data_IF_396415979833
#
_entry.id   IF_396415979833
#
_cell.length_a   1.000
_cell.length_b   1.000
_cell.length_c   1.000
_cell.angle_alpha   90.00
_cell.angle_beta   90.00
_cell.angle_gamma   90.00
#
_symmetry.space_group_name_H-M   'P 1'
#
loop_
_entity.id
_entity.type
_entity.pdbx_description
1 polymer ?
#
# COMPACT_ATOMS: atom_id res chain seq x y z
N UNK A 1 -6.74 8.75 -30.30
CA UNK A 1 -7.50 9.08 -28.70
C UNK A 1 -7.40 8.33 -27.81
N UNK A 2 -6.94 7.14 -27.66
CA UNK A 2 -6.89 5.57 -26.92
C UNK A 2 -5.52 5.70 -26.15
N UNK A 3 -4.35 5.92 -27.20
CA UNK A 3 -3.18 5.61 -26.94
C UNK A 3 -2.65 6.45 -24.94
N UNK A 4 -3.16 7.41 -24.22
CA UNK A 4 -2.85 7.93 -23.48
C UNK A 4 -3.80 7.58 -21.92
N UNK A 5 -4.79 6.48 -22.10
CA UNK A 5 -5.51 5.66 -21.13
C UNK A 5 -5.18 4.57 -21.24
N UNK A 6 -4.47 3.90 -22.30
CA UNK A 6 -3.44 2.81 -21.81
C UNK A 6 -2.03 2.34 -21.60
N UNK A 7 -1.69 3.94 -21.70
CA UNK A 7 0.11 4.25 -21.10
C UNK A 7 -0.34 4.40 -19.77
N UNK A 8 -1.45 4.85 -19.00
CA UNK A 8 -1.73 5.77 -17.74
C UNK A 8 -1.99 4.59 -17.28
N UNK A 9 -2.72 2.95 -17.46
CA UNK A 9 -3.16 1.80 -17.41
C UNK A 9 -1.94 1.14 -17.18
N UNK A 10 -0.79 1.04 -18.37
CA UNK A 10 0.71 0.56 -17.94
C UNK A 10 1.71 0.85 -16.74
N UNK A 11 1.55 2.07 -16.76
CA UNK A 11 2.19 2.55 -15.83
C UNK A 11 1.28 2.69 -14.23
N UNK A 12 0.37 2.50 -14.19
CA UNK A 12 -0.19 2.65 -12.35
C UNK A 12 -0.27 0.52 -12.17
N UNK A 13 -0.63 -0.22 -13.03
CA UNK A 13 -1.25 -1.66 -13.24
C UNK A 13 0.22 -2.65 -12.97
N UNK A 14 1.64 -2.22 -13.01
CA UNK A 14 2.96 -3.11 -12.30
C UNK A 14 3.62 -2.63 -11.81
N UNK A 15 3.53 -1.77 -10.85
CA UNK A 15 4.41 -1.27 -9.77
C UNK A 15 4.48 -2.20 -8.44
N UNK A 16 4.49 -2.71 -8.32
CA UNK A 16 4.77 -3.39 -6.98
C UNK A 16 5.46 -2.47 -5.40
N UNK A 17 4.91 -3.04 -4.38
CA UNK A 17 5.13 -2.08 -3.56
C UNK A 17 6.28 -2.87 -2.68
N UNK A 18 6.02 -4.08 -2.51
CA UNK A 18 6.54 -4.84 -1.87
C UNK A 18 7.43 -5.74 -2.19
N UNK A 19 8.69 -6.12 -2.01
CA UNK A 19 9.48 -7.03 -2.31
C UNK A 19 9.87 -7.96 -1.13
N UNK A 20 10.15 -8.92 -1.59
CA UNK A 20 11.02 -9.99 -0.10
C UNK A 20 11.50 -9.55 0.84
N UNK A 21 11.61 -9.38 2.04
CA UNK A 21 11.49 -8.94 3.17
C UNK A 21 11.08 -7.18 3.40
N UNK A 22 10.23 -6.37 2.55
CA UNK A 22 10.25 -5.37 2.98
C UNK A 22 9.48 -4.30 1.95
N UNK A 23 9.38 -3.21 1.73
CA UNK A 23 8.81 -2.11 0.81
C UNK A 23 10.04 -1.96 -0.08
N UNK A 24 9.64 -1.96 -1.77
CA UNK A 24 9.95 -1.78 -2.15
C UNK A 24 10.40 -0.15 -3.04
N UNK A 25 10.13 0.70 -2.62
CA UNK A 25 10.68 1.87 -2.94
C UNK A 25 9.66 2.85 -1.65
N UNK A 26 9.76 3.60 -1.73
CA UNK A 26 9.12 5.55 -0.70
C UNK A 26 8.35 5.29 -0.87
N UNK A 27 7.00 4.46 -1.82
CA UNK A 27 5.51 4.72 -1.72
C UNK A 27 5.30 3.12 -1.53
N UNK A 28 4.33 3.55 -0.54
CA UNK A 28 2.89 2.19 -0.68
C UNK A 28 1.77 2.48 -0.56
N UNK A 29 1.08 1.95 -1.10
CA UNK A 29 -0.40 2.16 -2.23
C UNK A 29 -1.06 0.78 -1.72
N UNK A 30 -2.17 0.89 -0.68
CA UNK A 30 -2.63 0.11 -0.13
C UNK A 30 -4.25 -0.10 -0.07
N UNK A 31 -4.78 -0.78 0.44
CA UNK A 31 -7.03 -0.59 1.25
C UNK A 31 -6.39 -1.09 2.93
N UNK A 32 -6.86 -0.34 3.83
CA UNK A 32 -7.49 -0.80 5.09
C UNK A 32 -8.16 -1.88 4.68
N UNK A 33 -8.56 -2.99 5.99
CA UNK A 33 -9.33 -3.77 5.28
C UNK A 33 -9.83 -3.96 6.98
N UNK A 34 -11.28 -4.53 7.36
CA UNK A 34 -11.70 -5.20 9.04
C UNK A 34 -10.87 -5.76 9.06
N UNK A 35 -10.56 -5.81 10.26
CA UNK A 35 -9.46 -7.34 10.99
C UNK A 35 -10.41 -7.90 12.56
N UNK A 36 -10.77 -8.40 11.88
CA UNK A 36 -11.71 -9.70 12.71
C UNK A 36 -11.02 -10.46 14.26
N UNK A 37 -9.94 -10.65 13.76
CA UNK A 37 -9.01 -11.10 14.85
C UNK A 37 -8.40 -9.81 16.09
N UNK A 38 -8.59 -8.66 15.51
CA UNK A 38 -8.16 -7.80 16.23
C UNK A 38 -9.70 -6.48 16.80
N UNK A 39 -10.78 -7.30 16.44
CA UNK A 39 -12.27 -6.90 16.42
C UNK A 39 -12.19 -5.36 16.17
N UNK A 40 -11.88 -5.15 15.02
CA UNK A 40 -11.75 -3.61 14.28
C UNK A 40 -10.79 -2.44 14.75
N UNK A 41 -10.28 -2.93 16.00
CA UNK A 41 -9.48 -1.85 16.86
C UNK A 41 -8.46 -1.06 15.60
N UNK A 42 -7.32 -2.43 15.60
CA UNK A 42 -6.67 -2.38 14.01
C UNK A 42 -6.93 -2.52 13.05
N UNK A 43 -6.66 -1.93 11.70
CA UNK A 43 -6.50 -2.50 10.35
C UNK A 43 -6.04 -3.37 10.21
N UNK A 44 -6.70 -4.26 9.22
CA UNK A 44 -5.45 -5.29 7.80
C UNK A 44 -5.13 -4.41 6.97
N UNK A 45 -4.20 -4.28 6.76
CA UNK A 45 -3.67 -3.42 5.16
C UNK A 45 -2.99 -4.23 4.19
N UNK A 46 -3.78 -4.17 2.93
CA UNK A 46 -3.77 -5.22 1.66
C UNK A 46 -2.96 -3.98 0.90
N UNK A 47 -1.50 -4.60 0.35
CA UNK A 47 -0.46 -3.90 -0.17
C UNK A 47 -0.28 -5.29 -1.19
N UNK A 48 -0.50 -4.88 -3.03
CA UNK A 48 -0.15 -5.01 -4.00
C UNK A 48 -0.84 -6.58 -4.04
N UNK A 49 -2.41 -6.36 -3.53
CA UNK A 49 -3.15 -8.00 -2.95
C UNK A 49 -2.37 -8.88 -1.40
N UNK A 50 -1.18 -8.63 -0.93
CA UNK A 50 -1.06 -9.62 0.01
C UNK A 50 -1.75 -8.63 1.11
N UNK A 51 -2.19 -9.31 2.05
CA UNK A 51 -3.02 -9.11 3.34
C UNK A 51 -1.86 -9.27 4.04
N UNK A 52 -1.66 -7.98 4.95
CA UNK A 52 -0.44 -7.90 6.33
C UNK A 52 -1.76 -7.13 7.48
N UNK A 53 -0.81 -7.80 8.47
CA UNK A 53 -1.24 -7.36 9.90
C UNK A 53 -0.53 -5.42 10.33
N UNK A 54 -0.76 -5.07 11.08
CA UNK A 54 0.01 -3.66 11.42
C UNK A 54 1.39 -4.08 11.63
N UNK A 55 1.32 -4.74 12.75
CA UNK A 55 2.74 -5.11 12.95
C UNK A 55 3.34 -5.59 12.57
N UNK A 56 3.31 -6.51 11.08
CA UNK A 56 4.03 -6.76 9.71
C UNK A 56 4.36 -5.74 8.86
N UNK A 57 3.36 -4.57 8.49
CA UNK A 57 3.72 -3.36 7.85
C UNK A 57 4.97 -2.44 8.82
N UNK A 58 4.76 -2.27 10.21
CA UNK A 58 5.33 -1.72 11.06
C UNK A 58 6.44 -2.29 11.07
N UNK A 59 7.02 -3.66 10.96
CA UNK A 59 8.10 -3.95 10.95
C UNK A 59 9.13 -3.88 9.52
N UNK A 60 8.09 -3.79 8.34
CA UNK A 60 8.57 -3.36 7.08
C UNK A 60 9.17 -1.62 7.13
N UNK A 61 8.02 -0.92 7.68
CA UNK A 61 8.29 0.27 7.92
C UNK A 61 10.02 1.22 9.42
N UNK A 62 10.73 0.06 9.45
CA UNK A 62 11.91 0.01 10.65
C UNK A 62 12.84 0.52 9.10
N UNK A 63 12.88 -0.11 8.35
CA UNK A 63 13.98 -0.01 6.84
C UNK A 63 14.27 1.76 6.72
N UNK A 64 12.83 2.85 7.23
CA UNK A 64 13.62 3.97 7.25
C UNK A 64 13.11 4.64 8.37
N UNK A 65 14.10 4.13 9.37
CA UNK A 65 14.10 4.96 11.05
C UNK A 65 15.08 6.43 10.84
N UNK A 66 14.33 7.08 11.39
CA UNK A 66 14.61 8.78 11.23
C UNK A 66 14.28 9.68 9.91
N UNK A 67 13.35 8.64 9.10
CA UNK A 67 12.48 9.85 7.82
C UNK A 67 11.24 9.95 8.06
N UNK A 68 10.78 10.83 7.43
CA UNK A 68 9.74 11.98 7.85
C UNK A 68 8.64 10.85 6.56
N UNK A 69 7.38 10.28 7.36
CA UNK A 69 6.52 10.06 6.27
C UNK A 69 5.15 10.95 6.16
N UNK A 70 4.18 10.82 4.45
CA UNK A 70 3.07 10.93 4.68
C UNK A 70 1.95 10.13 4.39
N UNK A 71 1.25 10.47 4.90
CA UNK A 71 -0.03 9.25 4.94
C UNK A 71 -1.15 9.83 3.70
N UNK A 72 -1.50 9.61 2.86
CA UNK A 72 -3.12 10.11 2.13
C UNK A 72 -3.77 8.98 1.93
N UNK A 73 -5.20 9.42 2.20
CA UNK A 73 -6.00 8.50 2.59
C UNK A 73 -7.41 9.21 1.60
N UNK A 74 -7.95 8.14 0.72
CA UNK A 74 -8.75 8.47 -0.42
C UNK A 74 -9.92 7.60 -0.91
N UNK A 75 -10.90 8.17 -1.09
CA UNK A 75 -12.21 7.61 -1.39
C UNK A 75 -11.46 6.07 -2.23
N UNK A 76 -12.27 4.71 -2.08
CA UNK A 76 -11.72 3.88 -3.53
C UNK A 76 -11.88 3.95 -4.77
N UNK A 77 -13.22 5.16 -5.17
CA UNK A 77 -13.55 5.89 -6.66
C UNK A 77 -12.28 6.29 -6.86
N UNK A 78 -11.69 6.60 -6.15
CA UNK A 78 -10.19 7.84 -6.15
C UNK A 78 -9.01 7.32 -6.63
N UNK A 79 -8.87 7.85 -7.81
CA UNK A 79 -7.18 7.76 -8.14
C UNK A 79 -5.98 8.35 -7.19
N UNK A 80 -5.21 7.60 -6.73
CA UNK A 80 -4.11 7.67 -5.83
C UNK A 80 -2.82 7.55 -6.70
#
# INVERSE_FOLDING_TARGET
MITRLMEKMHRGLNRLHLKPGGIQDKTVRGRFEWDEEQDGRIPRVVVDGISLSWDELGEMLMSFEGWQFRLEIADPADEL
#
